data_IF_151798587725
#
_entry.id   IF_151798587725
#
_cell.length_a   1.000
_cell.length_b   1.000
_cell.length_c   1.000
_cell.angle_alpha   90.00
_cell.angle_beta   90.00
_cell.angle_gamma   90.00
#
_symmetry.space_group_name_H-M   'P 1'
#
loop_
_entity.id
_entity.type
_entity.pdbx_description
1 polymer ?
#
# COMPACT_ATOMS: atom_id res chain seq x y z
N UNK A 1 -7.28 -4.29 -4.77
CA UNK A 1 -6.71 -4.28 -5.75
C UNK A 1 -6.30 -5.97 -5.96
N UNK A 2 -6.84 -6.81 -6.37
CA UNK A 2 -6.41 -8.01 -6.84
C UNK A 2 -5.13 -8.44 -7.82
N UNK A 3 -4.70 -7.57 -8.74
CA UNK A 3 -3.85 -7.81 -9.93
C UNK A 3 -2.46 -7.36 -10.21
N UNK A 4 -2.15 -6.95 -8.77
CA UNK A 4 -0.88 -6.01 -9.29
C UNK A 4 0.55 -6.59 -8.52
N UNK A 5 1.80 -6.75 -8.77
CA UNK A 5 2.54 -6.92 -8.99
C UNK A 5 3.29 -8.04 -7.38
N UNK A 6 2.72 -6.80 -6.28
CA UNK A 6 2.21 -7.76 -5.04
C UNK A 6 1.92 -7.94 -4.64
N UNK A 7 0.28 -8.47 -5.37
CA UNK A 7 -0.61 -9.50 -5.33
C UNK A 7 0.46 -10.99 -5.64
N UNK A 8 0.78 -10.91 -6.95
CA UNK A 8 1.25 -12.04 -7.01
C UNK A 8 2.99 -12.09 -6.60
N UNK A 9 3.72 -11.53 -6.03
CA UNK A 9 4.57 -11.66 -4.89
C UNK A 9 4.11 -12.50 -4.27
N UNK A 10 3.04 -12.19 -3.27
CA UNK A 10 2.58 -12.86 -2.21
C UNK A 10 1.31 -13.65 -2.27
N UNK A 11 0.25 -13.39 -2.47
CA UNK A 11 -1.00 -13.91 -3.08
C UNK A 11 -0.86 -14.90 -4.05
N UNK A 12 -0.77 -15.32 -4.69
CA UNK A 12 -0.58 -16.01 -6.08
C UNK A 12 0.70 -17.36 -5.73
N UNK A 13 1.51 -16.80 -5.10
CA UNK A 13 2.77 -17.99 -4.33
C UNK A 13 1.89 -18.78 -3.65
N UNK A 14 1.12 -18.51 -2.55
CA UNK A 14 0.45 -18.33 -1.93
C UNK A 14 0.91 -18.53 -0.06
N UNK A 15 1.57 -17.50 0.06
CA UNK A 15 2.44 -16.82 1.24
C UNK A 15 1.71 -16.29 2.60
N UNK A 16 0.67 -15.50 1.60
CA UNK A 16 -0.44 -14.58 2.10
C UNK A 16 -2.02 -14.36 1.51
N UNK A 17 -2.90 -14.39 2.42
CA UNK A 17 -4.25 -14.27 1.46
C UNK A 17 -4.68 -12.76 0.96
N UNK A 18 -3.90 -12.02 1.37
CA UNK A 18 -4.38 -10.43 1.00
C UNK A 18 -2.98 -10.24 1.11
N UNK A 19 -2.97 -8.73 0.40
CA UNK A 19 -1.93 -7.64 0.16
C UNK A 19 -2.67 -6.42 -0.05
N UNK A 20 -2.00 -5.29 0.30
CA UNK A 20 -2.71 -4.08 -0.17
C UNK A 20 -1.56 -3.24 0.26
N UNK A 21 -1.91 -2.15 -0.94
CA UNK A 21 -0.75 -0.06 -0.81
C UNK A 21 -1.77 0.28 -0.89
N UNK A 22 -1.66 1.19 0.14
CA UNK A 22 -2.70 2.25 0.40
C UNK A 22 -1.94 3.15 0.97
N UNK A 23 -2.56 4.74 0.73
CA UNK A 23 -2.16 5.81 0.83
C UNK A 23 -2.91 6.89 1.23
N UNK A 24 -2.48 7.26 2.57
CA UNK A 24 -3.42 8.09 3.02
C UNK A 24 -3.20 9.45 2.72
N UNK A 25 -3.72 10.32 2.30
CA UNK A 25 -3.40 11.71 1.75
C UNK A 25 -3.41 12.67 2.90
N UNK A 26 -4.69 12.33 3.78
CA UNK A 26 -4.79 13.44 4.97
C UNK A 26 -3.56 13.23 5.88
N UNK A 27 -2.79 11.77 6.68
CA UNK A 27 -1.93 11.91 7.08
C UNK A 27 -0.30 11.65 6.46
N UNK A 28 -0.87 11.80 5.04
CA UNK A 28 0.42 11.61 4.10
C UNK A 28 1.33 10.64 4.60
N UNK A 29 0.57 9.33 4.72
CA UNK A 29 1.10 7.99 5.09
C UNK A 29 0.64 6.84 3.84
N UNK A 30 1.69 6.04 3.36
CA UNK A 30 1.60 5.54 2.73
C UNK A 30 1.30 3.86 3.25
N UNK A 31 0.80 2.99 3.38
CA UNK A 31 0.81 2.05 3.81
C UNK A 31 0.59 0.38 3.01
N UNK A 32 1.80 -0.34 3.02
CA UNK A 32 1.78 -1.91 2.61
C UNK A 32 1.34 -2.59 3.51
N UNK A 33 0.29 -2.95 3.63
CA UNK A 33 -0.41 -4.40 4.82
C UNK A 33 -0.36 -5.66 3.92
N UNK A 34 -0.06 -6.63 4.66
CA UNK A 34 -0.08 -8.14 3.89
C UNK A 34 -1.02 -9.00 5.22
N UNK A 35 -1.73 -9.20 4.62
CA UNK A 35 -2.74 -10.36 5.91
C UNK A 35 -3.38 -11.25 5.52
N UNK A 36 -3.26 -12.20 6.83
CA UNK A 36 -3.61 -13.80 7.03
C UNK A 36 -2.32 -14.35 6.08
N UNK A 37 -0.82 -14.05 6.90
CA UNK A 37 -0.09 -14.93 6.12
C UNK A 37 0.15 -15.94 6.87
N UNK A 38 0.08 -16.76 6.04
CA UNK A 38 0.42 -18.60 6.37
C UNK A 38 1.84 -18.52 6.69
N UNK A 39 2.60 -17.85 5.57
CA UNK A 39 4.54 -17.81 5.76
C UNK A 39 5.08 -16.53 5.51
N UNK A 40 4.73 -15.90 6.72
CA UNK A 40 5.15 -14.66 7.29
C UNK A 40 6.35 -14.35 6.45
N UNK A 41 8.03 -14.87 6.82
CA UNK A 41 9.16 -14.81 6.15
C UNK A 41 8.83 -14.77 4.52
N UNK A 42 8.46 -15.54 3.75
CA UNK A 42 8.21 -15.32 2.37
C UNK A 42 7.57 -14.28 1.90
N UNK A 43 6.56 -13.88 2.74
CA UNK A 43 5.30 -13.16 2.27
C UNK A 43 6.08 -11.61 2.25
N UNK A 44 6.64 -11.28 3.42
CA UNK A 44 7.76 -10.07 3.76
C UNK A 44 8.82 -9.90 2.64
N UNK A 45 9.48 -10.74 2.46
CA UNK A 45 10.52 -11.26 1.55
C UNK A 45 10.42 -10.88 0.20
N UNK A 46 9.17 -11.45 -0.28
CA UNK A 46 8.83 -11.38 -1.95
C UNK A 46 8.51 -9.93 -1.96
N UNK A 47 7.73 -9.17 -0.84
CA UNK A 47 6.41 -8.05 -1.15
C UNK A 47 7.78 -7.01 -1.36
N UNK A 48 9.41 -6.94 -0.27
CA UNK A 48 10.19 -6.14 -0.11
C UNK A 48 11.07 -6.40 -0.88
N UNK A 49 11.13 -7.76 -1.72
CA UNK A 49 11.96 -7.77 -2.86
C UNK A 49 11.64 -7.21 -4.41
N UNK A 50 10.00 -7.38 -4.11
CA UNK A 50 9.34 -6.30 -5.24
C UNK A 50 9.10 -5.30 -5.25
N UNK A 51 9.13 -4.22 -4.14
CA UNK A 51 9.77 -2.74 -4.09
C UNK A 51 11.05 -2.60 -4.68
N UNK A 52 11.62 -3.39 -4.04
CA UNK A 52 13.37 -2.84 -4.60
C UNK A 52 13.15 -3.64 -5.83
N UNK A 53 12.99 -3.76 -6.33
CA UNK A 53 13.04 -4.28 -7.69
C UNK A 53 12.17 -2.84 -8.31
N UNK A 54 11.25 -2.66 -7.96
CA UNK A 54 10.73 -1.39 -8.52
C UNK A 54 11.29 -0.14 -8.17
N UNK A 55 12.40 0.17 -7.21
CA UNK A 55 12.91 1.54 -6.57
C UNK A 55 14.18 0.89 -7.50
N UNK A 56 14.97 -0.03 -7.80
CA UNK A 56 16.13 -0.20 -8.81
C UNK A 56 15.88 -0.25 -10.16
N UNK A 57 14.62 -0.22 -10.63
CA UNK A 57 14.52 0.08 -11.65
C UNK A 57 14.92 -0.93 -12.80
N UNK A 58 14.59 -2.43 -11.73
CA UNK A 58 15.15 -3.42 -12.45
C UNK A 58 14.05 -3.84 -12.85
N UNK A 59 12.53 -3.42 -12.59
CA UNK A 59 11.01 -3.91 -13.16
C UNK A 59 10.88 -3.04 -14.29
N UNK A 60 10.80 -3.86 -15.54
CA UNK A 60 10.37 -2.98 -16.73
C UNK A 60 8.64 -2.52 -16.33
N UNK A 61 8.22 -1.41 -16.73
CA UNK A 61 7.08 -0.84 -16.59
C UNK A 61 6.46 -0.97 -18.18
N UNK A 62 5.09 -2.08 -17.82
CA UNK A 62 4.36 -2.06 -19.10
C UNK A 62 3.12 -0.92 -19.10
N UNK A 63 3.32 -0.50 -20.37
CA UNK A 63 1.94 1.03 -20.49
C UNK A 63 0.82 0.32 -20.85
N UNK A 64 0.35 -1.21 -20.41
CA UNK A 64 -0.67 -1.95 -20.73
C UNK A 64 -1.50 -1.29 -19.57
N UNK A 65 -0.27 -2.09 -18.28
CA UNK A 65 -0.93 -2.53 -17.21
C UNK A 65 -0.94 -0.40 -16.35
N UNK A 66 -0.88 0.21 -16.71
CA UNK A 66 -0.76 1.27 -16.35
C UNK A 66 -1.95 2.13 -16.90
N UNK A 67 -2.39 1.78 -18.37
CA UNK A 67 -3.65 2.46 -18.51
C UNK A 67 -4.80 1.00 -18.13
N UNK A 68 -4.63 -0.07 -17.49
CA UNK A 68 -5.35 -0.84 -16.92
C UNK A 68 -5.51 0.02 -15.97
N UNK A 69 -4.27 -0.08 -14.77
CA UNK A 69 -5.01 1.07 -13.47
C UNK A 69 -5.46 2.11 -13.47
N UNK A 70 -5.33 3.10 -14.62
CA UNK A 70 -6.13 4.35 -14.36
C UNK A 70 -7.73 4.01 -15.03
N UNK A 71 -7.57 3.07 -15.55
CA UNK A 71 -9.52 2.39 -16.19
C UNK A 71 -9.86 2.18 -14.57
N UNK A 72 -9.32 1.10 -14.25
CA UNK A 72 -9.67 0.40 -12.85
C UNK A 72 -9.96 2.03 -11.46
N UNK A 73 -8.90 2.98 -11.20
CA UNK A 73 -8.94 3.63 -10.23
C UNK A 73 -10.38 4.77 -10.88
N UNK A 74 -10.56 5.03 -12.15
CA UNK A 74 -11.67 6.10 -13.27
C UNK A 74 -12.72 4.30 -12.16
N UNK A 75 -13.29 3.38 -12.42
CA UNK A 75 -14.07 2.70 -12.15
C UNK A 75 -14.06 2.73 -10.89
N UNK A 76 -13.03 3.03 -9.85
CA UNK A 76 -13.07 3.14 -8.61
C UNK A 76 -13.52 4.73 -8.11
N UNK A 77 -13.66 5.17 -8.51
CA UNK A 77 -13.70 6.79 -7.92
C UNK A 77 -15.57 6.63 -8.51
N UNK A 78 -16.07 6.37 -9.65
CA UNK A 78 -16.90 6.44 -10.10
C UNK A 78 -18.22 5.25 -9.62
N UNK A 79 -17.54 4.12 -8.71
CA UNK A 79 -18.54 3.53 -8.01
C UNK A 79 -19.15 4.01 -6.53
N UNK A 80 -17.91 4.93 -5.84
CA UNK A 80 -18.49 5.41 -4.98
C UNK A 80 -19.44 6.99 -5.28
N UNK A 81 -20.05 7.20 -6.33
CA UNK A 81 -20.91 8.11 -7.10
C UNK A 81 -22.17 7.12 -7.60
N UNK A 82 -21.81 6.12 -7.57
CA UNK A 82 -22.84 5.34 -8.06
C UNK A 82 -24.58 5.05 -7.97
N UNK A 83 -24.46 5.26 -6.45
CA UNK A 83 -25.29 5.31 -5.25
C UNK A 83 -26.06 6.25 -4.50
N UNK A 84 -26.85 6.50 -4.00
CA UNK A 84 -27.33 7.73 -3.19
C UNK A 84 -26.78 7.36 -1.65
N UNK A 85 -26.72 6.16 -1.18
CA UNK A 85 -26.07 5.85 -0.52
C UNK A 85 -24.75 6.28 -0.01
N UNK A 86 -23.61 5.58 -1.40
CA UNK A 86 -21.96 6.02 -1.13
C UNK A 86 -21.96 7.62 -1.07
N UNK A 87 -22.65 7.98 -2.41
CA UNK A 87 -22.52 9.74 -2.52
C UNK A 87 -22.73 10.32 -1.35
N UNK A 88 -24.04 10.28 -0.16
CA UNK A 88 -24.03 10.87 0.82
C UNK A 88 -22.66 10.33 1.67
N UNK A 89 -22.23 9.59 1.29
CA UNK A 89 -20.49 9.85 2.34
C UNK A 89 -19.53 10.37 1.97
N UNK A 90 -19.83 10.53 0.56
CA UNK A 90 -18.05 11.58 -0.26
C UNK A 90 -19.52 13.14 0.44
N UNK A 91 -20.46 13.43 0.21
CA UNK A 91 -20.76 14.50 0.37
C UNK A 91 -20.77 14.87 1.85
N UNK A 92 -20.97 14.52 2.94
CA UNK A 92 -20.39 14.23 4.24
C UNK A 92 -18.96 14.88 4.49
N UNK A 93 -18.41 14.35 3.92
CA UNK A 93 -16.57 14.32 3.92
C UNK A 93 -16.36 15.86 3.22
N UNK A 94 -17.30 15.95 2.13
CA UNK A 94 -16.63 17.22 1.10
C UNK A 94 -17.11 18.62 2.50
N UNK A 95 -18.41 18.23 2.74
CA UNK A 95 -18.78 19.43 3.56
C UNK A 95 -18.26 19.39 5.11
N UNK A 96 -17.33 18.50 5.49
CA UNK A 96 -16.44 18.23 6.71
C UNK A 96 -15.20 18.91 6.63
N UNK A 97 -15.28 18.71 5.78
CA UNK A 97 -13.34 19.18 4.62
C UNK A 97 -13.70 20.41 4.42
N UNK A 98 -14.43 20.85 3.92
CA UNK A 98 -14.75 22.13 3.37
C UNK A 98 -14.54 22.12 1.91
N UNK A 99 -14.02 20.95 1.47
CA UNK A 99 -13.88 20.88 -0.41
C UNK A 99 -14.92 20.81 -1.23
N UNK A 100 -14.90 21.44 -2.13
CA UNK A 100 -15.95 21.42 -3.23
C UNK A 100 -16.55 19.50 -3.91
N UNK A 101 -17.56 19.18 -4.04
CA UNK A 101 -17.84 18.30 -4.69
C UNK A 101 -17.19 18.40 -6.13
N UNK A 102 -17.08 19.39 -6.75
CA UNK A 102 -16.69 19.60 -7.90
C UNK A 102 -15.48 19.20 -8.57
N UNK A 103 -14.69 19.02 -6.72
CA UNK A 103 -13.11 18.28 -6.98
C UNK A 103 -13.16 16.78 -7.22
N UNK A 104 -14.23 16.25 -7.09
CA UNK A 104 -14.25 14.94 -7.65
C UNK A 104 -14.32 15.02 -9.39
N UNK A 105 -15.43 15.60 -9.85
CA UNK A 105 -14.76 15.70 -11.37
C UNK A 105 -13.88 15.95 -11.83
N UNK A 106 -13.15 17.18 -11.30
CA UNK A 106 -12.06 17.43 -11.73
C UNK A 106 -10.99 16.55 -11.52
N UNK A 107 -11.03 15.82 -10.39
CA UNK A 107 -9.90 14.74 -10.42
C UNK A 107 -10.39 13.55 -11.57
N UNK A 108 -11.23 13.48 -11.89
CA UNK A 108 -11.45 12.56 -12.73
C UNK A 108 -11.10 12.91 -14.21
N UNK A 109 -11.51 14.20 -14.67
CA UNK A 109 -10.69 14.45 -15.96
C UNK A 109 -9.30 14.92 -16.11
N UNK A 110 -8.19 15.12 -14.22
CA UNK A 110 -7.03 14.98 -14.69
C UNK A 110 -6.69 13.56 -14.83
N UNK A 111 -7.01 12.17 -13.90
CA UNK A 111 -7.01 10.82 -14.40
C UNK A 111 -6.89 10.20 -15.57
N UNK A 112 -8.47 10.73 -16.38
CA UNK A 112 -8.70 10.52 -17.84
C UNK A 112 -7.57 11.13 -18.50
N UNK A 113 -7.39 12.50 -18.37
CA UNK A 113 -6.47 12.89 -19.19
C UNK A 113 -4.76 12.40 -18.98
N UNK A 114 -4.17 11.98 -17.68
CA UNK A 114 -3.11 11.25 -17.61
C UNK A 114 -2.60 10.12 -18.03
N UNK A 115 -1.26 10.69 -19.10
CA UNK A 115 -0.54 10.11 -20.16
C UNK A 115 0.25 9.25 -19.72
N UNK A 116 0.66 8.02 -20.26
CA UNK A 116 2.15 7.57 -19.43
C UNK A 116 3.22 8.31 -19.73
N UNK A 117 3.72 8.28 -18.91
CA UNK A 117 5.15 9.20 -19.26
C UNK A 117 6.14 7.97 -17.86
N UNK A 118 7.04 7.43 -18.48
CA UNK A 118 8.06 6.38 -17.86
C UNK A 118 8.65 7.42 -16.76
N UNK A 119 9.47 8.64 -17.24
CA UNK A 119 10.24 9.38 -15.85
C UNK A 119 9.42 9.91 -15.37
N UNK A 120 8.48 10.05 -15.57
CA UNK A 120 7.23 10.61 -14.32
C UNK A 120 7.34 9.96 -13.10
N UNK A 121 7.15 8.30 -13.65
CA UNK A 121 6.54 7.45 -12.69
C UNK A 121 7.75 7.15 -12.36
N UNK A 122 8.70 6.92 -12.38
CA UNK A 122 10.07 6.36 -11.43
C UNK A 122 10.50 7.77 -10.71
N UNK A 123 10.08 8.99 -11.08
CA UNK A 123 10.05 9.74 -10.21
C UNK A 123 9.35 9.76 -8.46
N UNK A 124 7.94 9.07 -9.20
CA UNK A 124 6.84 9.19 -7.83
C UNK A 124 7.26 7.83 -7.09
N UNK A 125 7.54 6.87 -7.99
CA UNK A 125 8.30 5.74 -7.51
C UNK A 125 9.67 6.07 -6.14
N UNK A 126 10.56 6.59 -6.99
CA UNK A 126 11.72 6.88 -6.04
C UNK A 126 11.08 8.08 -4.59
N UNK A 127 10.05 8.86 -4.76
CA UNK A 127 9.59 9.63 -4.02
C UNK A 127 9.01 9.06 -3.13
N UNK A 128 7.93 8.06 -3.34
CA UNK A 128 6.93 7.45 -2.10
C UNK A 128 6.92 6.24 -2.09
N UNK A 129 7.97 5.48 -2.73
CA UNK A 129 8.35 4.07 -2.54
C UNK A 129 9.52 3.39 -2.20
N UNK A 130 10.42 4.43 -1.99
CA UNK A 130 11.89 4.44 -1.90
C UNK A 130 11.87 4.72 -0.44
N UNK A 131 10.76 5.38 0.35
CA UNK A 131 10.86 5.26 2.24
C UNK A 131 10.66 4.21 2.99
N UNK A 132 9.52 3.35 1.89
CA UNK A 132 9.36 2.29 2.65
C UNK A 132 10.16 0.78 2.82
N UNK A 133 11.28 1.10 2.15
CA UNK A 133 12.87 0.41 2.03
C UNK A 133 13.54 0.81 3.04
N UNK A 134 13.83 2.13 3.63
CA UNK A 134 14.63 2.82 4.49
C UNK A 134 13.70 2.39 5.88
N UNK A 135 14.63 2.13 6.84
CA UNK A 135 14.33 1.77 8.07
C UNK A 135 14.43 3.06 8.82
N UNK A 136 15.16 3.79 8.31
CA UNK A 136 14.65 5.28 8.98
C UNK A 136 13.20 5.87 9.00
N UNK A 137 12.75 6.11 7.94
CA UNK A 137 11.78 6.64 7.59
C UNK A 137 10.63 5.99 7.47
N UNK A 138 10.60 4.55 7.70
CA UNK A 138 9.25 3.25 7.98
C UNK A 138 9.33 3.20 9.17
N UNK A 139 7.91 2.40 9.44
CA UNK A 139 7.14 1.96 10.64
C UNK A 139 6.76 0.68 10.17
N UNK A 140 6.72 -0.69 10.86
CA UNK A 140 6.65 -2.07 10.51
C UNK A 140 5.85 -2.44 11.92
N UNK A 141 4.26 -2.68 11.63
CA UNK A 141 3.89 -3.55 12.67
C UNK A 141 3.40 -4.94 12.12
N UNK A 142 3.65 -6.01 13.00
CA UNK A 142 4.20 -7.18 12.55
C UNK A 142 3.10 -7.87 13.37
N UNK A 143 1.92 -8.53 13.66
CA UNK A 143 0.96 -9.25 14.41
C UNK A 143 1.63 -11.21 13.79
N UNK A 144 2.00 -11.34 14.90
CA UNK A 144 2.19 -12.77 15.07
C UNK A 144 1.63 -13.35 16.09
N UNK A 145 1.67 -14.68 16.24
CA UNK A 145 1.18 -15.61 17.37
C UNK A 145 2.64 -15.49 18.56
N UNK A 146 2.24 -15.19 19.65
CA UNK A 146 3.40 -15.25 20.95
C UNK A 146 4.79 -16.42 21.07
N UNK A 147 4.23 -17.58 20.12
CA UNK A 147 5.17 -18.18 19.99
C UNK A 147 5.78 -18.40 18.78
N UNK A 148 5.67 -17.74 18.48
CA UNK A 148 6.32 -16.79 16.64
C UNK A 148 7.33 -16.21 16.81
N UNK A 149 6.85 -15.50 17.79
CA UNK A 149 7.44 -13.47 18.21
C UNK A 149 8.66 -13.72 17.96
N UNK A 150 9.64 -14.24 18.74
CA UNK A 150 10.99 -14.73 18.84
C UNK A 150 11.83 -15.04 17.59
N UNK A 151 11.06 -15.99 17.13
CA UNK A 151 11.75 -16.42 15.64
C UNK A 151 11.56 -15.16 14.49
N UNK A 152 10.52 -14.54 14.58
CA UNK A 152 10.10 -12.97 14.00
C UNK A 152 11.26 -12.47 14.14
N UNK A 153 11.62 -12.05 15.13
CA UNK A 153 12.45 -10.66 15.76
C UNK A 153 13.96 -11.38 15.03
N UNK A 154 14.18 -12.42 15.30
CA UNK A 154 15.74 -12.78 14.64
C UNK A 154 15.54 -12.51 13.51
N UNK A 155 14.33 -13.41 12.15
CA UNK A 155 14.32 -13.00 11.12
C UNK A 155 14.55 -11.56 10.51
N UNK A 156 14.10 -10.55 11.22
CA UNK A 156 13.53 -9.20 10.83
C UNK A 156 15.27 -8.49 11.00
N UNK A 157 16.02 -9.01 12.14
CA UNK A 157 17.24 -8.67 12.46
C UNK A 157 18.20 -9.08 11.82
N UNK A 158 18.26 -10.89 11.26
CA UNK A 158 19.33 -11.31 10.52
C UNK A 158 18.94 -10.51 9.33
N UNK A 159 17.92 -10.46 8.55
CA UNK A 159 17.84 -10.22 7.06
C UNK A 159 17.52 -8.94 6.83
N UNK A 160 17.04 -8.01 7.87
CA UNK A 160 17.07 -6.48 7.51
C UNK A 160 17.30 -5.24 8.31
N UNK A 161 18.03 -6.23 9.61
CA UNK A 161 18.92 -5.32 10.25
C UNK A 161 18.29 -4.67 11.40
N UNK A 162 16.57 -4.96 11.11
CA UNK A 162 15.75 -4.11 12.15
C UNK A 162 16.01 -4.59 13.74
N UNK A 163 16.60 -3.34 14.06
CA UNK A 163 17.17 -3.46 16.05
C UNK A 163 16.19 -3.12 17.08
N UNK A 164 14.98 -2.23 16.47
CA UNK A 164 14.28 -1.42 17.83
C UNK A 164 12.79 -2.08 17.37
N UNK A 165 12.82 -3.82 17.41
CA UNK A 165 11.56 -4.68 17.45
C UNK A 165 10.90 -4.47 18.56
N UNK A 166 10.26 -3.95 19.07
CA UNK A 166 8.98 -3.58 20.42
C UNK A 166 7.91 -4.92 20.54
N UNK A 167 8.43 -5.80 21.16
CA UNK A 167 7.75 -6.96 21.51
C UNK A 167 6.10 -6.32 22.47
N UNK A 168 5.25 -6.16 21.74
CA UNK A 168 3.58 -5.96 22.32
C UNK A 168 3.19 -7.04 22.15
N UNK A 169 2.47 -7.50 23.80
CA UNK A 169 1.93 -8.57 24.13
C UNK A 169 0.35 -8.44 23.96
N UNK A 170 0.27 -7.49 24.64
CA UNK A 170 -1.38 -6.62 24.29
C UNK A 170 -1.93 -5.19 23.74
N UNK A 171 -1.54 -5.99 22.47
CA UNK A 171 -1.76 -4.39 21.47
C UNK A 171 -2.89 -3.61 22.14
N UNK A 172 -3.75 -4.15 22.25
CA UNK A 172 -5.30 -3.48 23.15
C UNK A 172 -4.69 -2.13 23.75
N UNK A 173 -4.05 -2.66 25.14
CA UNK A 173 -3.42 -1.68 25.96
C UNK A 173 -2.66 -0.81 25.66
N UNK A 174 -1.62 -1.20 24.88
CA UNK A 174 -0.98 -0.55 24.34
C UNK A 174 -0.99 1.21 23.12
N UNK A 175 -2.45 0.71 22.47
CA UNK A 175 -2.58 1.84 21.55
C UNK A 175 -3.62 2.44 22.09
N UNK A 176 -4.10 2.36 23.79
CA UNK A 176 -5.09 2.90 24.30
C UNK A 176 -4.31 4.17 25.19
N UNK A 177 -2.83 4.16 25.37
CA UNK A 177 -2.09 5.30 25.93
C UNK A 177 -1.51 6.12 25.24
#
# INVERSE_FOLDING_TARGET
MENGPLWTACRTNGYSYGVAFDFDFETNLILLSISQCSQLKLAYSSAMETLKNLVEHKTTLDPQRMVAARNLTVCTLTEQLATLGRLTGVCIRSYLNTYSIEKYQDLLKEINSFTYNEECLLKIIDKYVSPLLNDNDSSALILVNTNKMKETQEFLYKEYGIKDVQLIKDVVKSLCR
#
